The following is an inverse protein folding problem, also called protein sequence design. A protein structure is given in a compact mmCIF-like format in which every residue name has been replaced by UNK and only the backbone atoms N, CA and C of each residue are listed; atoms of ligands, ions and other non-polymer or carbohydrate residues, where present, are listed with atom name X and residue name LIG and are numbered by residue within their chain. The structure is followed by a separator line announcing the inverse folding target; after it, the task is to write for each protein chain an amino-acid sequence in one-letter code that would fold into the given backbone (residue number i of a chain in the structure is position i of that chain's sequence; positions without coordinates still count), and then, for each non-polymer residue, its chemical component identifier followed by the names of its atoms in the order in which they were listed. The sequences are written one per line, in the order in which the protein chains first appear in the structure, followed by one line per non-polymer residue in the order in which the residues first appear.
data_IF_462982405076
#
_entry.id   IF_462982405076
#
_cell.length_a   1.000
_cell.length_b   1.000
_cell.length_c   1.000
_cell.angle_alpha   90.00
_cell.angle_beta   90.00
_cell.angle_gamma   90.00
#
_symmetry.space_group_name_H-M   'P 1'
#
loop_
_entity.id
_entity.type
_entity.pdbx_description
1 polymer ?
2 polymer ?
3 non-polymer ?
4 non-polymer ?
5 non-polymer ?
6 non-polymer ?
7 water ?
#
# COMPACT_ATOMS: atom_id res chain seq x y z
N UNK A 1 1.93 0.50 -4.57
CA UNK A 1 2.97 -0.26 -3.88
C UNK A 1 2.89 -1.74 -4.21
N UNK A 2 4.05 -2.33 -4.45
CA UNK A 2 4.12 -3.78 -4.67
C UNK A 2 3.52 -4.53 -3.49
N UNK A 3 3.70 -4.00 -2.28
CA UNK A 3 3.24 -4.68 -1.07
C UNK A 3 1.72 -4.70 -1.02
N UNK A 4 1.09 -3.54 -1.15
CA UNK A 4 -0.36 -3.50 -1.15
C UNK A 4 -0.94 -4.26 -2.33
N UNK A 5 -0.25 -4.25 -3.48
CA UNK A 5 -0.79 -4.93 -4.66
C UNK A 5 -0.82 -6.44 -4.46
N UNK A 6 0.29 -7.03 -4.01
CA UNK A 6 0.26 -8.47 -3.74
C UNK A 6 -0.71 -8.79 -2.60
N UNK A 7 -0.85 -7.91 -1.61
CA UNK A 7 -1.83 -8.15 -0.55
C UNK A 7 -3.23 -8.27 -1.15
N UNK A 8 -3.63 -7.29 -1.95
CA UNK A 8 -4.99 -7.29 -2.49
C UNK A 8 -5.18 -8.46 -3.46
N UNK A 9 -4.14 -8.78 -4.25
CA UNK A 9 -4.26 -9.91 -5.17
C UNK A 9 -4.45 -11.21 -4.39
N UNK A 10 -3.73 -11.37 -3.28
CA UNK A 10 -3.87 -12.58 -2.48
C UNK A 10 -5.23 -12.64 -1.80
N UNK A 11 -5.57 -11.59 -1.05
CA UNK A 11 -6.85 -11.55 -0.36
C UNK A 11 -8.02 -11.77 -1.33
N UNK A 12 -7.89 -11.30 -2.56
CA UNK A 12 -8.93 -11.55 -3.55
C UNK A 12 -9.21 -13.03 -3.71
N UNK A 13 -8.22 -13.88 -3.43
CA UNK A 13 -8.38 -15.33 -3.50
C UNK A 13 -8.40 -15.97 -2.11
N UNK A 14 -8.49 -15.17 -1.05
CA UNK A 14 -8.58 -15.67 0.32
C UNK A 14 -7.41 -16.61 0.63
N UNK A 15 -6.21 -16.14 0.36
CA UNK A 15 -5.01 -16.94 0.52
C UNK A 15 -3.87 -16.08 1.06
N UNK A 16 -2.86 -16.76 1.59
CA UNK A 16 -1.66 -16.10 2.05
C UNK A 16 -0.75 -15.75 0.87
N UNK A 17 0.12 -14.77 1.10
CA UNK A 17 1.13 -14.43 0.12
C UNK A 17 1.91 -15.69 -0.27
N UNK A 18 2.02 -15.93 -1.58
CA UNK A 18 2.78 -17.06 -2.06
C UNK A 18 4.28 -16.80 -1.87
N UNK A 19 5.09 -17.86 -1.76
CA UNK A 19 6.54 -17.65 -1.61
C UNK A 19 7.14 -16.84 -2.74
N UNK A 20 6.58 -16.92 -3.94
CA UNK A 20 7.06 -16.09 -5.03
C UNK A 20 6.79 -14.62 -4.80
N UNK A 21 5.55 -14.28 -4.48
CA UNK A 21 5.21 -12.90 -4.15
C UNK A 21 6.04 -12.39 -2.99
N UNK A 22 6.22 -13.22 -1.97
CA UNK A 22 7.09 -12.86 -0.86
C UNK A 22 8.50 -12.55 -1.34
N UNK A 23 9.05 -13.39 -2.23
CA UNK A 23 10.39 -13.14 -2.74
C UNK A 23 10.45 -11.82 -3.49
N UNK A 24 9.42 -11.53 -4.31
CA UNK A 24 9.33 -10.23 -4.96
C UNK A 24 9.41 -9.10 -3.94
N UNK A 25 8.61 -9.18 -2.89
CA UNK A 25 8.66 -8.16 -1.84
C UNK A 25 10.06 -8.06 -1.26
N UNK A 26 10.77 -9.20 -1.16
CA UNK A 26 12.13 -9.19 -0.63
C UNK A 26 13.05 -8.39 -1.56
N UNK A 27 12.98 -8.67 -2.86
CA UNK A 27 13.76 -7.89 -3.81
C UNK A 27 13.45 -6.40 -3.70
N UNK A 28 12.18 -6.07 -3.47
CA UNK A 28 11.79 -4.67 -3.31
C UNK A 28 12.50 -4.04 -2.10
N UNK A 29 12.31 -4.64 -0.92
CA UNK A 29 12.91 -4.09 0.28
C UNK A 29 14.42 -4.00 0.13
N UNK A 30 15.04 -4.94 -0.58
CA UNK A 30 16.48 -4.86 -0.80
C UNK A 30 16.85 -3.77 -1.80
N UNK A 31 15.92 -3.40 -2.67
CA UNK A 31 16.12 -2.25 -3.55
C UNK A 31 15.74 -0.93 -2.89
N UNK A 32 15.27 -0.98 -1.63
CA UNK A 32 14.80 0.24 -0.98
C UNK A 32 15.78 1.39 -1.04
N UNK A 33 17.06 1.14 -0.74
CA UNK A 33 18.02 2.23 -0.60
C UNK A 33 18.27 2.93 -1.95
N UNK A 34 18.60 2.16 -2.98
CA UNK A 34 18.73 2.73 -4.31
C UNK A 34 17.45 3.44 -4.73
N UNK A 35 16.30 2.87 -4.38
CA UNK A 35 15.02 3.49 -4.71
C UNK A 35 14.91 4.89 -4.11
N UNK A 36 15.05 4.99 -2.79
CA UNK A 36 15.00 6.29 -2.13
C UNK A 36 16.03 7.24 -2.72
N UNK A 37 17.22 6.72 -3.05
CA UNK A 37 18.23 7.56 -3.68
C UNK A 37 17.69 8.20 -4.96
N UNK A 38 17.14 7.39 -5.86
CA UNK A 38 16.55 7.93 -7.07
C UNK A 38 15.48 8.97 -6.73
N UNK A 39 14.63 8.65 -5.75
CA UNK A 39 13.54 9.55 -5.40
C UNK A 39 14.07 10.92 -5.00
N UNK A 40 15.07 10.96 -4.11
CA UNK A 40 15.59 12.24 -3.65
C UNK A 40 16.39 12.95 -4.73
N UNK A 41 17.03 12.19 -5.64
CA UNK A 41 17.72 12.82 -6.76
C UNK A 41 16.71 13.55 -7.66
N UNK A 42 15.59 12.89 -7.96
CA UNK A 42 14.56 13.54 -8.76
C UNK A 42 14.00 14.76 -8.03
N UNK A 43 13.58 14.57 -6.78
CA UNK A 43 13.05 15.69 -6.00
C UNK A 43 14.02 16.87 -6.00
N UNK A 44 15.31 16.61 -5.86
CA UNK A 44 16.30 17.68 -5.80
C UNK A 44 16.29 18.53 -7.07
N UNK A 45 16.22 17.88 -8.23
CA UNK A 45 16.29 18.56 -9.52
C UNK A 45 14.92 18.76 -10.14
N UNK A 46 13.85 18.79 -9.34
CA UNK A 46 12.50 18.83 -9.88
C UNK A 46 12.27 20.09 -10.70
N UNK A 47 12.68 21.24 -10.17
CA UNK A 47 12.45 22.50 -10.88
C UNK A 47 13.11 22.48 -12.25
N UNK A 48 14.35 21.98 -12.32
CA UNK A 48 15.02 21.82 -13.60
C UNK A 48 14.22 20.90 -14.52
N UNK A 49 13.80 19.75 -14.00
CA UNK A 49 13.09 18.77 -14.82
C UNK A 49 11.84 19.39 -15.44
N UNK A 50 11.04 20.09 -14.63
CA UNK A 50 9.78 20.63 -15.13
C UNK A 50 10.04 21.81 -16.06
N UNK A 51 10.98 22.67 -15.71
CA UNK A 51 11.28 23.83 -16.54
C UNK A 51 11.74 23.38 -17.92
N UNK A 52 12.87 22.71 -17.98
CA UNK A 52 13.39 22.24 -19.27
C UNK A 52 12.33 21.41 -19.98
N UNK A 53 11.61 20.59 -19.21
C UNK A 53 8.71 20.13 -20.54
N UNK A 54 8.83 21.27 -19.87
CA UNK A 54 8.12 22.46 -20.26
C UNK A 54 8.59 23.05 -21.57
N UNK A 55 9.82 23.58 -21.56
CA UNK A 55 10.36 24.21 -22.78
C UNK A 55 10.36 23.23 -23.94
N UNK A 56 10.80 21.99 -23.71
CA UNK A 56 10.85 21.01 -24.78
C UNK A 56 9.45 20.69 -25.29
N UNK A 57 8.49 20.54 -24.38
CA UNK A 57 7.11 20.35 -24.78
C UNK A 57 6.66 21.47 -25.70
N UNK A 58 6.69 22.70 -25.21
CA UNK A 58 6.25 23.85 -26.01
C UNK A 58 6.94 23.86 -27.37
N UNK A 59 8.27 23.70 -27.39
CA UNK A 59 8.99 23.67 -28.65
C UNK A 59 8.47 22.57 -29.57
N UNK A 60 8.02 21.45 -29.01
CA UNK A 60 7.49 20.36 -29.79
C UNK A 60 5.99 20.47 -30.04
N UNK A 61 5.27 21.18 -29.18
CA UNK A 61 3.82 21.36 -29.33
C UNK A 61 3.46 22.83 -29.12
N UNK A 62 3.96 23.72 -29.98
CA UNK A 62 3.64 25.15 -29.82
C UNK A 62 2.16 25.47 -29.91
N UNK A 63 1.34 24.54 -30.43
CA UNK A 63 -0.08 24.81 -30.59
C UNK A 63 -0.76 25.02 -29.24
N UNK A 64 -0.32 24.31 -28.21
CA UNK A 64 -1.02 24.38 -26.92
C UNK A 64 -0.87 25.77 -26.31
N UNK A 65 0.26 26.44 -26.56
CA UNK A 65 0.49 27.76 -25.98
C UNK A 65 0.06 28.89 -26.91
N UNK A 66 -0.32 28.59 -28.14
CA UNK A 66 -0.71 29.59 -29.12
C UNK A 66 -2.18 29.96 -28.96
N UNK A 67 -2.61 31.05 -29.58
CA UNK A 67 -4.03 31.41 -29.53
C UNK A 67 -4.91 30.25 -29.96
N UNK A 68 -5.97 30.02 -29.19
CA UNK A 68 -6.80 28.86 -29.37
C UNK A 68 -6.33 27.62 -28.61
N UNK A 69 -5.05 27.57 -28.24
CA UNK A 69 -4.54 26.44 -27.49
C UNK A 69 -4.90 26.52 -26.01
N UNK A 70 -4.85 25.35 -25.36
CA UNK A 70 -5.28 25.25 -23.97
C UNK A 70 -4.39 26.03 -23.02
N UNK A 71 -3.13 26.28 -23.38
CA UNK A 71 -2.17 26.96 -22.52
C UNK A 71 -1.73 28.29 -23.11
N UNK A 72 -2.67 29.01 -23.72
CA UNK A 72 -2.39 30.33 -24.29
C UNK A 72 -2.31 31.35 -23.17
N UNK A 73 -1.18 32.06 -23.08
CA UNK A 73 -0.96 33.02 -22.04
C UNK A 73 -0.02 32.50 -20.95
N UNK A 74 0.60 33.44 -20.23
CA UNK A 74 1.59 33.05 -19.24
C UNK A 74 0.93 32.44 -18.00
N UNK A 75 -0.31 32.81 -17.72
CA UNK A 75 -1.01 32.23 -16.57
C UNK A 75 -1.39 30.78 -16.85
N UNK A 76 -1.93 30.50 -18.04
CA UNK A 76 -2.27 29.13 -18.39
C UNK A 76 -1.02 28.30 -18.60
N UNK A 77 0.00 28.87 -19.25
CA UNK A 77 1.31 28.23 -19.30
C UNK A 77 1.77 27.82 -17.92
N UNK A 78 1.74 28.76 -16.97
CA UNK A 78 2.14 28.48 -15.61
C UNK A 78 1.34 27.31 -15.03
N UNK A 79 0.00 27.35 -15.15
CA UNK A 79 -0.81 26.26 -14.63
C UNK A 79 -0.39 24.93 -15.22
N UNK A 80 -0.14 24.91 -16.52
CA UNK A 80 0.33 23.71 -17.26
C UNK A 80 1.71 23.25 -16.63
N UNK A 81 2.60 24.19 -16.41
CA UNK A 81 3.86 23.82 -15.68
C UNK A 81 3.42 23.19 -14.29
N UNK A 82 2.50 23.82 -13.57
CA UNK A 82 2.06 23.25 -12.26
C UNK A 82 1.62 21.73 -12.42
N UNK A 83 0.81 21.43 -13.43
CA UNK A 83 0.40 20.01 -13.67
C UNK A 83 1.73 19.15 -13.85
N UNK A 84 2.64 19.59 -14.68
CA UNK A 84 3.84 18.78 -14.85
C UNK A 84 4.52 18.51 -13.51
N UNK A 85 4.60 19.52 -12.65
CA UNK A 85 5.12 19.32 -11.31
C UNK A 85 4.35 18.22 -10.59
N UNK A 86 3.02 18.33 -10.58
CA UNK A 86 2.17 17.28 -9.99
C UNK A 86 2.63 15.91 -10.45
N UNK A 87 2.68 15.70 -11.77
CA UNK A 87 2.95 14.37 -12.29
C UNK A 87 4.35 13.90 -11.93
N UNK A 88 5.33 14.81 -11.92
CA UNK A 88 6.67 14.41 -11.50
C UNK A 88 6.65 13.92 -10.05
N UNK A 89 6.00 14.67 -9.17
CA UNK A 89 5.84 14.21 -7.80
C UNK A 89 5.23 12.81 -7.76
N UNK A 90 4.15 12.61 -8.51
CA UNK A 90 3.58 11.26 -8.62
C UNK A 90 4.63 10.24 -9.03
N UNK A 91 5.54 10.62 -9.92
CA UNK A 91 6.58 9.69 -10.36
C UNK A 91 7.49 9.35 -9.18
N UNK A 92 7.81 10.33 -8.34
CA UNK A 92 8.68 10.03 -7.20
C UNK A 92 7.96 9.09 -6.22
N UNK A 93 6.68 9.35 -5.95
CA UNK A 93 5.90 8.42 -5.14
C UNK A 93 5.99 7.01 -5.71
N UNK A 94 5.66 6.85 -6.99
CA UNK A 94 5.73 5.55 -7.62
C UNK A 94 7.08 4.89 -7.47
N UNK A 95 8.15 5.64 -7.74
CA UNK A 95 9.49 5.11 -7.56
C UNK A 95 9.64 4.52 -6.16
N UNK A 96 9.32 5.32 -5.14
CA UNK A 96 9.47 4.85 -3.76
C UNK A 96 8.60 3.61 -3.51
N UNK A 97 7.43 3.52 -4.14
CA UNK A 97 6.45 2.51 -3.77
C UNK A 97 6.70 1.15 -4.42
N UNK A 98 7.27 1.12 -5.62
CA UNK A 98 7.55 -0.13 -6.30
C UNK A 98 6.61 -0.47 -7.43
N UNK A 99 5.54 0.30 -7.62
CA UNK A 99 4.62 0.09 -8.73
C UNK A 99 3.93 1.42 -9.01
N UNK A 100 2.82 1.37 -9.75
CA UNK A 100 2.16 2.58 -10.23
C UNK A 100 0.92 2.91 -9.41
N UNK A 101 0.71 2.25 -8.28
CA UNK A 101 -0.50 2.46 -7.48
C UNK A 101 -0.69 3.93 -7.15
N UNK A 102 0.26 4.61 -6.49
CA UNK A 102 0.02 6.00 -6.12
C UNK A 102 -0.23 6.91 -7.31
N UNK A 103 0.42 6.65 -8.45
CA UNK A 103 0.20 7.46 -9.64
C UNK A 103 -1.21 7.27 -10.15
N UNK A 104 -1.65 6.01 -10.30
CA UNK A 104 -3.01 5.73 -10.72
C UNK A 104 -4.01 6.38 -9.77
N UNK A 105 -3.92 6.05 -8.48
CA UNK A 105 -4.87 6.55 -7.50
C UNK A 105 -4.94 8.07 -7.50
N UNK A 106 -3.80 8.74 -7.63
CA UNK A 106 -3.77 10.18 -7.40
C UNK A 106 -4.04 10.99 -8.66
N UNK A 107 -3.67 10.48 -9.84
CA UNK A 107 -3.75 11.31 -11.03
C UNK A 107 -3.83 10.58 -12.35
N UNK A 108 -4.48 9.42 -12.37
CA UNK A 108 -4.84 8.78 -13.64
C UNK A 108 -6.27 8.25 -13.68
N UNK A 109 -6.89 7.97 -12.54
CA UNK A 109 -8.27 7.51 -12.52
C UNK A 109 -9.16 8.66 -12.94
N UNK A 110 -9.58 8.66 -14.21
CA UNK A 110 -10.49 9.67 -14.71
C UNK A 110 -9.84 10.93 -15.21
N UNK A 111 -8.53 10.91 -15.49
CA UNK A 111 -7.87 12.10 -16.02
C UNK A 111 -8.49 12.54 -17.33
N UNK A 112 -8.73 11.58 -18.24
CA UNK A 112 -9.30 11.94 -19.53
C UNK A 112 -10.59 12.74 -19.34
N UNK A 113 -11.40 12.36 -18.36
CA UNK A 113 -12.59 13.15 -18.04
C UNK A 113 -12.21 14.57 -17.66
N UNK A 114 -11.31 14.71 -16.69
CA UNK A 114 -10.83 16.01 -16.23
C UNK A 114 -10.44 16.89 -17.41
N UNK A 115 -9.40 16.48 -18.14
CA UNK A 115 -8.88 17.29 -19.23
C UNK A 115 -9.90 17.50 -20.33
N UNK A 116 -10.84 16.56 -20.50
CA UNK A 116 -11.89 16.77 -21.49
C UNK A 116 -12.78 17.93 -21.10
N UNK A 117 -13.22 17.96 -19.84
CA UNK A 117 -13.92 19.14 -19.33
C UNK A 117 -13.07 20.39 -19.52
N UNK A 118 -11.80 20.33 -19.09
CA UNK A 118 -10.93 21.50 -19.14
C UNK A 118 -10.57 21.92 -20.56
N UNK A 119 -10.66 21.00 -21.52
CA UNK A 119 -10.26 21.31 -22.87
C UNK A 119 -8.78 21.16 -23.12
N UNK A 120 -8.08 20.37 -22.30
CA UNK A 120 -6.65 20.17 -22.44
C UNK A 120 -6.38 18.98 -23.36
N UNK A 121 -5.52 19.10 -24.37
CA UNK A 121 -5.19 17.93 -25.20
C UNK A 121 -4.34 16.95 -24.41
N UNK A 122 -4.80 15.70 -24.36
CA UNK A 122 -4.16 14.70 -23.50
C UNK A 122 -2.78 14.35 -24.04
N UNK A 123 -2.67 14.14 -25.36
CA UNK A 123 -1.37 13.88 -25.96
C UNK A 123 -0.36 14.94 -25.58
N UNK A 124 -0.81 16.19 -25.41
CA UNK A 124 0.09 17.23 -24.94
C UNK A 124 0.66 16.91 -23.57
N UNK A 125 -0.20 16.48 -22.65
CA UNK A 125 0.27 16.07 -21.32
C UNK A 125 1.28 14.94 -21.46
N UNK A 126 0.92 13.91 -22.25
CA UNK A 126 1.83 12.80 -22.49
C UNK A 126 3.20 13.30 -22.95
N UNK A 127 3.21 14.30 -23.83
CA UNK A 127 4.48 14.82 -24.33
C UNK A 127 5.22 15.58 -23.24
N UNK A 128 4.50 16.30 -22.38
CA UNK A 128 5.14 17.01 -21.29
C UNK A 128 5.84 16.06 -20.33
N UNK A 129 5.13 15.03 -19.88
CA UNK A 129 5.74 14.08 -18.96
C UNK A 129 6.84 13.28 -19.67
N UNK A 130 6.69 13.02 -20.97
CA UNK A 130 7.75 12.35 -21.72
C UNK A 130 9.03 13.18 -21.69
N UNK A 131 8.94 14.44 -22.10
CA UNK A 131 10.09 15.34 -22.00
C UNK A 131 10.65 15.33 -20.58
N UNK A 132 9.76 15.36 -19.59
CA UNK A 132 10.18 15.23 -18.20
C UNK A 132 10.97 13.95 -17.99
N UNK A 133 10.73 12.91 -18.79
CA UNK A 133 11.53 11.69 -18.68
C UNK A 133 12.83 11.77 -19.47
N UNK A 134 12.92 12.63 -20.49
CA UNK A 134 14.20 12.84 -21.15
C UNK A 134 15.17 13.58 -20.23
N UNK A 135 14.73 14.71 -19.68
CA UNK A 135 15.54 15.43 -18.70
C UNK A 135 15.87 14.52 -17.52
N UNK A 136 14.82 14.00 -16.87
CA UNK A 136 15.02 13.10 -15.73
C UNK A 136 16.05 12.02 -16.06
N UNK A 137 15.87 11.32 -17.18
CA UNK A 137 16.86 10.33 -17.59
C UNK A 137 18.24 10.94 -17.71
N UNK A 138 18.34 12.20 -18.12
CA UNK A 138 19.64 12.86 -18.16
C UNK A 138 20.21 13.04 -16.77
N UNK A 139 19.36 13.21 -15.76
CA UNK A 139 19.84 13.39 -14.39
C UNK A 139 20.30 12.10 -13.74
N UNK A 140 19.90 10.94 -14.28
CA UNK A 140 20.22 9.65 -13.69
C UNK A 140 21.14 8.86 -14.62
N UNK A 141 22.04 8.08 -14.01
CA UNK A 141 22.97 7.24 -14.74
C UNK A 141 22.51 5.79 -14.63
N UNK A 142 22.32 5.14 -15.78
CA UNK A 142 21.83 3.77 -15.84
C UNK A 142 22.39 2.83 -14.80
N UNK A 143 23.33 1.98 -15.23
C UNK A 143 19.22 1.70 -13.47
N UNK A 144 19.71 2.65 -12.69
CA UNK A 144 18.83 3.51 -11.90
C UNK A 144 17.79 4.19 -12.79
N UNK A 145 18.21 4.51 -14.02
CA UNK A 145 17.35 5.24 -14.94
C UNK A 145 16.16 4.39 -15.39
N UNK A 146 16.33 3.08 -15.43
CA UNK A 146 15.29 2.17 -15.88
C UNK A 146 14.00 2.41 -15.12
N UNK A 147 14.01 2.14 -13.81
CA UNK A 147 12.82 2.23 -12.96
C UNK A 147 12.01 3.50 -13.27
N UNK A 148 12.57 4.66 -12.93
CA UNK A 148 11.90 5.91 -13.23
C UNK A 148 11.44 5.96 -14.68
N UNK A 149 12.23 5.40 -15.58
CA UNK A 149 11.87 5.33 -16.98
C UNK A 149 10.50 4.71 -17.18
N UNK A 150 10.32 3.46 -16.78
CA UNK A 150 9.01 2.83 -16.94
C UNK A 150 7.94 3.54 -16.13
N UNK A 151 8.31 4.26 -15.07
CA UNK A 151 7.30 5.03 -14.34
C UNK A 151 6.72 6.14 -15.22
N UNK A 152 7.58 7.04 -15.71
CA UNK A 152 7.14 8.05 -16.66
C UNK A 152 6.34 7.41 -17.79
N UNK A 153 6.93 6.40 -18.43
CA UNK A 153 6.27 5.75 -19.56
C UNK A 153 4.87 5.28 -19.20
N UNK A 154 4.71 4.65 -18.04
CA UNK A 154 3.37 4.27 -17.63
C UNK A 154 2.48 5.50 -17.48
N UNK A 155 3.05 6.63 -17.11
CA UNK A 155 2.24 7.85 -17.01
C UNK A 155 1.74 8.30 -18.37
N UNK A 156 2.66 8.59 -19.31
CA UNK A 156 2.20 9.11 -20.60
C UNK A 156 1.40 8.08 -21.38
N UNK A 157 1.53 6.80 -21.05
CA UNK A 157 0.69 5.81 -21.69
C UNK A 157 -0.71 5.84 -21.10
N UNK A 158 -0.78 5.87 -19.76
CA UNK A 158 -2.05 5.79 -19.07
C UNK A 158 -2.88 7.04 -19.28
N UNK A 159 -2.23 8.16 -19.57
CA UNK A 159 -2.97 9.41 -19.75
C UNK A 159 -4.00 9.27 -20.88
N UNK A 160 -3.59 8.70 -22.01
CA UNK A 160 -4.47 8.56 -23.19
C UNK A 160 -4.97 7.14 -23.35
N UNK B 1 -6.92 1.16 1.28
CA UNK B 1 -5.85 0.20 1.66
C UNK B 1 -4.48 0.83 1.44
N UNK B 2 -3.84 1.20 2.54
CA UNK B 2 -2.49 1.74 2.53
C UNK B 2 -1.61 0.89 3.44
N UNK B 3 -0.34 1.30 3.54
CA UNK B 3 0.61 0.65 4.44
C UNK B 3 1.64 1.69 4.84
N UNK B 4 2.72 1.24 5.49
CA UNK B 4 3.77 2.16 5.91
C UNK B 4 4.17 3.08 4.78
N UNK B 5 4.60 2.52 3.65
CA UNK B 5 5.10 3.32 2.54
C UNK B 5 3.98 4.21 1.99
N UNK B 6 2.87 3.59 1.57
CA UNK B 6 1.77 4.39 1.02
C UNK B 6 1.19 5.33 2.06
N UNK B 7 1.27 4.99 3.34
CA UNK B 7 0.85 5.93 4.37
C UNK B 7 1.74 7.16 4.38
N UNK B 8 3.06 6.97 4.25
CA UNK B 8 3.98 8.10 4.16
C UNK B 8 3.67 8.93 2.91
N UNK B 9 3.49 8.25 1.77
CA UNK B 9 3.13 8.92 0.53
C UNK B 9 1.92 9.82 0.73
N UNK B 10 0.79 9.21 1.08
CA UNK B 10 -0.44 9.99 1.30
C UNK B 10 -0.22 11.10 2.30
N UNK B 11 0.61 10.85 3.32
CA UNK B 11 1.00 11.94 4.22
C UNK B 11 1.72 13.06 3.48
N UNK B 12 2.35 12.75 2.34
CA UNK B 12 3.06 13.74 1.55
C UNK B 12 2.29 14.15 0.30
N UNK B 13 1.03 13.73 0.16
CA UNK B 13 0.21 14.09 -0.99
C UNK B 13 -0.87 15.10 -0.66
N UNK B 14 -1.55 14.93 0.48
CA UNK B 14 -2.59 15.87 0.86
C UNK B 14 -2.01 17.24 1.17
N UNK B 15 -0.72 17.32 1.49
CA UNK B 15 -0.03 18.60 1.66
C UNK B 15 0.59 19.10 0.38
N UNK B 16 0.62 18.28 -0.68
CA UNK B 16 1.18 18.69 -1.94
C UNK B 16 2.68 18.89 -1.91
N UNK B 17 3.40 18.09 -1.13
CA UNK B 17 4.84 18.22 -0.97
C UNK B 17 5.53 16.98 -1.50
N UNK B 18 6.70 17.18 -2.11
CA UNK B 18 7.58 16.05 -2.37
C UNK B 18 8.01 15.43 -1.04
N UNK B 19 8.47 14.18 -1.12
CA UNK B 19 8.91 13.47 0.07
C UNK B 19 10.13 14.16 0.67
N UNK B 20 10.04 14.56 1.93
CA UNK B 20 11.14 15.22 2.61
C UNK B 20 11.97 14.19 3.38
N UNK B 21 12.97 14.67 4.12
CA UNK B 21 13.86 13.78 4.85
C UNK B 21 13.10 12.88 5.81
N UNK B 22 11.99 13.37 6.39
CA UNK B 22 11.21 12.56 7.30
C UNK B 22 10.60 11.35 6.58
N UNK B 23 9.91 11.59 5.47
CA UNK B 23 9.38 10.48 4.67
C UNK B 23 10.47 9.48 4.36
N UNK B 24 11.63 9.96 3.90
CA UNK B 24 12.74 9.06 3.60
C UNK B 24 13.15 8.28 4.83
N UNK B 25 13.03 8.88 6.02
CA UNK B 25 13.40 8.19 7.25
C UNK B 25 12.42 7.06 7.55
N UNK B 26 11.13 7.36 7.60
CA UNK B 26 10.14 6.31 7.88
C UNK B 26 10.24 5.19 6.86
N UNK B 27 10.24 5.55 5.57
CA UNK B 27 10.46 4.54 4.53
C UNK B 27 11.69 3.72 4.83
N UNK B 28 12.77 4.38 5.24
CA UNK B 28 13.98 3.68 5.65
C UNK B 28 13.67 2.63 6.70
N UNK B 29 12.97 3.03 7.76
CA UNK B 29 12.64 2.09 8.82
C UNK B 29 11.89 0.87 8.31
N UNK B 30 10.81 1.11 7.57
CA UNK B 30 10.07 -0.04 7.05
C UNK B 30 10.98 -0.93 6.22
N UNK B 31 11.78 -0.32 5.34
CA UNK B 31 12.74 -1.11 4.55
C UNK B 31 13.66 -1.91 5.46
N UNK B 32 13.87 -1.45 6.69
CA UNK B 32 14.73 -2.16 7.62
C UNK B 32 14.00 -3.32 8.27
N UNK B 33 12.69 -3.23 8.44
CA UNK B 33 11.90 -4.32 9.01
C UNK B 33 11.30 -5.26 7.97
N UNK B 34 11.50 -4.96 6.68
CA UNK B 34 10.87 -5.71 5.62
C UNK B 34 11.18 -7.19 5.65
N UNK B 35 12.46 -7.55 5.58
CA UNK B 35 12.84 -8.96 5.59
C UNK B 35 12.19 -9.70 6.75
N UNK B 36 12.23 -9.11 7.95
CA UNK B 36 11.54 -9.72 9.09
C UNK B 36 10.08 -10.00 8.75
N UNK B 37 9.36 -8.96 8.30
CA UNK B 37 7.95 -9.13 7.99
C UNK B 37 7.73 -10.25 6.99
N UNK B 38 8.52 -10.25 5.91
CA UNK B 38 8.39 -11.29 4.88
C UNK B 38 8.53 -12.68 5.50
N UNK B 39 9.63 -12.89 6.24
CA UNK B 39 9.85 -14.20 6.84
C UNK B 39 8.68 -14.60 7.74
N UNK B 40 8.30 -13.72 8.66
CA UNK B 40 7.20 -14.03 9.57
C UNK B 40 5.94 -14.40 8.80
N UNK B 41 5.64 -13.67 7.71
CA UNK B 41 4.47 -14.00 6.91
C UNK B 41 4.61 -15.38 6.29
N UNK B 42 5.81 -15.74 5.85
CA UNK B 42 6.03 -17.09 5.35
C UNK B 42 5.74 -18.13 6.43
N UNK B 43 6.30 -17.94 7.63
CA UNK B 43 6.16 -18.94 8.69
C UNK B 43 4.71 -19.09 9.11
N UNK B 44 4.00 -17.98 9.30
CA UNK B 44 2.58 -18.05 9.65
C UNK B 44 1.80 -18.72 8.53
N UNK B 45 2.04 -18.30 7.28
CA UNK B 45 1.38 -18.94 6.16
C UNK B 45 1.57 -20.45 6.19
N UNK B 46 2.74 -20.91 6.63
CA UNK B 46 3.01 -22.35 6.64
C UNK B 46 2.29 -23.06 7.77
N UNK B 47 1.98 -22.36 8.87
CA UNK B 47 1.49 -23.00 10.09
C UNK B 47 0.16 -22.43 10.55
N UNK B 48 -0.62 -21.86 9.64
CA UNK B 48 -1.90 -21.26 10.03
C UNK B 48 -2.79 -22.28 10.73
N UNK B 49 -2.93 -23.47 10.14
CA UNK B 49 -3.74 -24.52 10.74
C UNK B 49 -3.34 -24.77 12.19
N UNK B 50 -2.09 -25.18 12.41
CA UNK B 50 -1.66 -25.53 13.76
C UNK B 50 -1.84 -24.35 14.72
N UNK B 51 -1.74 -23.12 14.23
CA UNK B 51 -1.91 -21.96 15.09
C UNK B 51 -3.36 -21.82 15.52
N UNK B 52 -4.30 -21.94 14.58
CA UNK B 52 -5.71 -21.86 14.97
C UNK B 52 -6.06 -23.01 15.90
N UNK B 53 -5.47 -24.19 15.67
CA UNK B 53 -5.63 -25.31 16.59
C UNK B 53 -5.22 -24.90 18.00
N UNK B 54 -3.95 -24.53 18.17
CA UNK B 54 -3.43 -24.21 19.49
C UNK B 54 -4.22 -23.07 20.14
N UNK B 55 -4.76 -22.16 19.34
CA UNK B 55 -5.59 -21.09 19.88
C UNK B 55 -6.92 -21.63 20.40
N UNK B 56 -7.61 -22.45 19.61
CA UNK B 56 -8.93 -22.95 20.00
C UNK B 56 -8.82 -23.81 21.25
N UNK B 57 -8.02 -24.87 21.19
CA UNK B 57 -7.79 -25.66 22.39
C UNK B 57 -7.28 -24.80 23.54
N UNK B 58 -6.66 -23.66 23.23
CA UNK B 58 -6.06 -22.83 24.27
C UNK B 58 -7.12 -22.11 25.08
N UNK B 59 -8.00 -21.34 24.42
CA UNK B 59 -8.95 -20.51 25.15
C UNK B 59 -10.39 -21.02 25.10
N UNK B 60 -10.73 -21.95 24.21
CA UNK B 60 -12.12 -22.28 23.94
C UNK B 60 -12.52 -23.68 24.42
N UNK B 61 -11.78 -24.71 24.03
CA UNK B 61 -12.27 -26.07 24.21
C UNK B 61 -12.41 -26.43 25.68
N UNK B 62 -13.36 -27.33 25.96
CA UNK B 62 -13.57 -27.89 27.29
C UNK B 62 -14.07 -26.84 28.28
N UNK B 63 -15.03 -26.03 27.83
CA UNK B 63 -15.72 -25.07 28.68
C UNK B 63 -17.16 -24.98 28.23
N UNK B 64 -17.91 -24.05 28.81
CA UNK B 64 -19.29 -23.83 28.40
C UNK B 64 -19.38 -23.49 26.91
N UNK B 65 -18.50 -22.59 26.45
CA UNK B 65 -18.55 -22.05 25.09
C UNK B 65 -18.79 -23.17 24.09
N UNK B 66 -18.20 -24.33 24.32
CA UNK B 66 -18.29 -25.45 23.38
C UNK B 66 -19.39 -26.44 23.73
N UNK B 67 -19.95 -26.38 24.93
CA UNK B 67 -20.98 -27.33 25.36
C UNK B 67 -22.36 -26.80 25.00
N UNK B 68 -23.39 -27.66 25.04
CA UNK B 68 -24.76 -27.20 24.81
C UNK B 68 -25.05 -25.89 25.52
N UNK B 69 -25.94 -25.08 24.95
CA UNK B 69 -26.06 -23.71 25.40
C UNK B 69 -24.87 -22.84 25.04
N UNK B 70 -23.94 -23.35 24.25
CA UNK B 70 -22.72 -22.62 23.92
C UNK B 70 -22.76 -22.02 22.54
N UNK B 71 -21.91 -21.02 22.30
CA UNK B 71 -21.94 -20.27 21.08
C UNK B 71 -21.19 -20.96 19.93
N UNK B 72 -20.27 -21.80 20.33
CA UNK B 72 -19.61 -22.66 19.33
C UNK B 72 -19.94 -24.13 19.67
N UNK B 73 -21.12 -24.43 20.19
CA UNK B 73 -21.43 -25.78 20.71
C UNK B 73 -21.73 -26.68 19.49
N UNK B 74 -22.63 -26.28 18.58
CA UNK B 74 -22.98 -27.14 17.42
C UNK B 74 -21.81 -27.22 16.43
N UNK B 75 -21.80 -28.15 15.48
CA UNK B 75 -20.66 -28.26 14.53
C UNK B 75 -20.67 -27.01 13.53
N UNK B 76 -21.84 -26.57 13.03
CA UNK B 76 -21.93 -25.39 12.16
C UNK B 76 -21.32 -24.15 12.89
N UNK B 77 -21.71 -23.86 14.16
CA UNK B 77 -21.13 -22.70 14.92
C UNK B 77 -19.59 -22.94 15.20
N UNK B 78 -19.17 -24.16 15.51
CA UNK B 78 -17.71 -24.48 15.60
C UNK B 78 -16.98 -23.99 14.23
N UNK B 79 -17.47 -24.41 13.06
CA UNK B 79 -16.80 -24.11 11.76
C UNK B 79 -16.79 -22.52 11.54
N UNK B 80 -17.93 -21.93 11.76
CA UNK B 80 -18.01 -20.45 11.75
C UNK B 80 -16.92 -19.84 12.74
N UNK B 81 -16.82 -20.35 13.97
CA UNK B 81 -15.87 -19.72 14.94
C UNK B 81 -14.43 -19.91 14.36
N UNK B 82 -13.96 -21.15 14.16
CA UNK B 82 -12.57 -21.35 13.61
C UNK B 82 -12.35 -20.57 12.26
N UNK B 83 -13.37 -20.38 11.47
CA UNK B 83 -13.31 -19.58 10.26
C UNK B 83 -13.03 -18.12 10.59
N UNK B 84 -13.69 -17.60 11.62
CA UNK B 84 -13.42 -16.24 12.08
C UNK B 84 -11.96 -16.09 12.52
N UNK B 85 -11.47 -17.03 13.32
CA UNK B 85 -10.08 -16.94 13.77
C UNK B 85 -9.12 -17.03 12.60
N UNK B 86 -9.46 -17.84 11.59
CA UNK B 86 -8.61 -17.92 10.41
C UNK B 86 -8.56 -16.58 9.69
N UNK B 87 -9.72 -15.96 9.49
CA UNK B 87 -9.75 -14.61 8.92
C UNK B 87 -8.88 -13.66 9.73
N UNK B 88 -9.15 -13.55 11.03
CA UNK B 88 -8.40 -12.64 11.89
C UNK B 88 -6.90 -12.86 11.74
N UNK B 89 -6.46 -14.11 11.75
CA UNK B 89 -5.03 -14.36 11.63
C UNK B 89 -4.51 -13.89 10.27
N UNK B 90 -5.25 -14.17 9.20
CA UNK B 90 -4.76 -13.85 7.86
C UNK B 90 -4.66 -12.34 7.66
N UNK B 91 -5.63 -11.60 8.19
CA UNK B 91 -5.55 -10.14 8.09
C UNK B 91 -4.53 -9.58 9.06
N UNK B 92 -4.25 -10.27 10.16
CA UNK B 92 -3.15 -9.89 11.03
C UNK B 92 -1.81 -10.05 10.31
N UNK B 93 -1.66 -11.14 9.57
CA UNK B 93 -0.48 -11.32 8.74
C UNK B 93 -0.40 -10.24 7.67
N UNK B 94 -1.52 -9.94 7.03
CA UNK B 94 -1.58 -8.84 6.07
C UNK B 94 -1.07 -7.55 6.70
N UNK B 95 -1.84 -7.00 7.64
CA UNK B 95 -1.42 -5.76 8.29
C UNK B 95 0.01 -5.79 8.77
N UNK B 96 0.43 -6.91 9.33
CA UNK B 96 1.82 -7.04 9.78
C UNK B 96 2.78 -6.76 8.64
N UNK B 97 2.65 -7.51 7.54
CA UNK B 97 3.54 -7.31 6.40
C UNK B 97 3.44 -5.89 5.88
N UNK B 98 2.24 -5.29 5.92
CA UNK B 98 2.03 -3.96 5.38
C UNK B 98 2.70 -2.90 6.23
N UNK B 99 2.40 -2.88 7.53
CA UNK B 99 2.93 -1.89 8.43
C UNK B 99 1.94 -0.87 8.94
N UNK B 100 0.63 -1.10 8.73
CA UNK B 100 -0.40 -0.16 9.16
C UNK B 100 -1.71 -0.92 9.30
N UNK B 101 -2.53 -0.60 10.31
CA UNK B 101 -3.72 -1.41 10.59
C UNK B 101 -4.99 -1.01 9.85
N UNK B 102 -4.92 -0.11 8.86
CA UNK B 102 -6.14 0.38 8.22
C UNK B 102 -6.91 -0.75 7.54
N UNK B 103 -6.19 -1.70 6.93
CA UNK B 103 -6.85 -2.81 6.25
C UNK B 103 -7.82 -3.52 7.18
N UNK B 104 -7.48 -3.60 8.47
CA UNK B 104 -8.39 -4.20 9.44
C UNK B 104 -9.66 -3.35 9.58
N UNK B 105 -9.50 -2.04 9.75
CA UNK B 105 -10.66 -1.15 9.85
C UNK B 105 -11.49 -1.15 8.57
N UNK B 106 -10.92 -1.61 7.45
CA UNK B 106 -11.58 -1.49 6.16
C UNK B 106 -12.23 -2.79 5.69
N UNK B 107 -11.71 -3.96 6.06
CA UNK B 107 -12.17 -5.21 5.50
C UNK B 107 -12.51 -6.29 6.52
N UNK B 108 -12.43 -6.01 7.83
CA UNK B 108 -12.81 -7.01 8.81
C UNK B 108 -13.59 -6.35 9.95
N UNK B 109 -13.21 -5.13 10.33
CA UNK B 109 -13.82 -4.49 11.49
C UNK B 109 -15.20 -3.92 11.17
N UNK B 110 -15.27 -2.99 10.23
CA UNK B 110 -16.52 -2.30 9.92
C UNK B 110 -17.67 -3.27 9.71
N UNK B 111 -18.60 -3.27 10.66
C UNK B 111 -20.22 -4.85 12.55
N UNK B 112 -18.97 -5.23 12.84
CA UNK B 112 -18.68 -6.57 13.32
C UNK B 112 -19.05 -6.71 14.78
N UNK B 113 -18.79 -5.65 15.56
CA UNK B 113 -19.20 -5.64 16.96
C UNK B 113 -20.72 -5.67 17.08
N UNK B 114 -21.40 -4.76 16.37
CA UNK B 114 -22.86 -4.75 16.37
C UNK B 114 -23.43 -6.04 15.79
N UNK B 115 -22.73 -6.63 14.81
CA UNK B 115 -23.19 -7.89 14.25
C UNK B 115 -23.10 -9.01 15.28
N UNK B 116 -21.93 -9.17 15.91
CA UNK B 116 -21.80 -10.18 16.95
C UNK B 116 -22.82 -9.97 18.06
N UNK B 117 -23.03 -8.72 18.48
CA UNK B 117 -24.03 -8.44 19.50
C UNK B 117 -25.41 -8.88 19.03
N UNK B 118 -25.76 -8.60 17.77
CA UNK B 118 -27.09 -8.86 17.28
C UNK B 118 -27.33 -10.33 16.95
N UNK B 119 -26.26 -11.14 16.85
CA UNK B 119 -26.41 -12.56 16.60
C UNK B 119 -25.96 -13.43 17.77
N UNK B 120 -25.57 -12.81 18.90
CA UNK B 120 -25.24 -13.55 20.09
C UNK B 120 -23.79 -13.95 20.23
N UNK B 121 -22.98 -13.77 19.20
CA UNK B 121 -21.56 -14.14 19.26
C UNK B 121 -20.92 -13.37 20.40
N UNK B 122 -20.40 -14.04 21.42
CA UNK B 122 -19.77 -13.30 22.52
C UNK B 122 -18.44 -12.68 22.10
N UNK B 123 -18.12 -11.55 22.72
CA UNK B 123 -16.88 -10.84 22.41
C UNK B 123 -15.74 -11.26 23.32
N UNK B 124 -16.03 -11.58 24.58
CA UNK B 124 -15.00 -11.98 25.52
C UNK B 124 -14.20 -13.18 25.06
N UNK B 125 -14.88 -14.30 24.82
CA UNK B 125 -14.20 -15.49 24.34
C UNK B 125 -13.50 -15.24 23.01
N UNK B 126 -14.00 -14.28 22.23
CA UNK B 126 -13.34 -13.93 20.97
C UNK B 126 -12.04 -13.17 21.24
N UNK B 127 -12.07 -12.20 22.16
CA UNK B 127 -10.85 -11.50 22.54
C UNK B 127 -9.82 -12.48 23.07
N UNK B 128 -10.24 -13.35 24.00
CA UNK B 128 -9.33 -14.34 24.55
C UNK B 128 -8.81 -15.28 23.46
N UNK B 129 -9.64 -15.59 22.46
CA UNK B 129 -9.20 -16.45 21.38
C UNK B 129 -8.12 -15.78 20.55
N UNK B 130 -8.39 -14.57 20.06
CA UNK B 130 -7.40 -13.86 19.24
C UNK B 130 -6.12 -13.65 20.03
N UNK B 131 -6.22 -13.29 21.31
CA UNK B 131 -5.03 -13.17 22.14
C UNK B 131 -4.27 -14.48 22.20
N UNK B 132 -4.99 -15.60 22.36
CA UNK B 132 -4.35 -16.90 22.28
C UNK B 132 -3.58 -17.06 20.97
N UNK B 133 -4.18 -16.61 19.86
CA UNK B 133 -3.44 -16.61 18.61
C UNK B 133 -2.19 -15.76 18.70
N UNK B 134 -2.24 -14.68 19.48
CA UNK B 134 -1.08 -13.82 19.66
C UNK B 134 0.04 -14.57 20.38
N UNK B 135 -0.30 -15.29 21.44
CA UNK B 135 0.72 -16.00 22.21
C UNK B 135 1.28 -17.18 21.41
N UNK B 136 0.41 -17.93 20.74
CA UNK B 136 0.88 -19.06 19.93
C UNK B 136 1.79 -18.57 18.81
N UNK B 137 1.27 -17.67 17.97
CA UNK B 137 2.08 -17.11 16.89
C UNK B 137 3.40 -16.57 17.42
N UNK B 138 3.34 -15.80 18.50
CA UNK B 138 4.55 -15.25 19.11
C UNK B 138 5.56 -16.35 19.42
N UNK B 139 5.19 -17.25 20.32
CA UNK B 139 6.12 -18.31 20.73
C UNK B 139 6.63 -19.11 19.55
N UNK B 140 5.91 -19.15 18.43
CA UNK B 140 6.33 -19.94 17.29
C UNK B 140 7.16 -19.16 16.27
N UNK B 141 7.15 -17.83 16.33
CA UNK B 141 7.91 -17.01 15.39
C UNK B 141 9.03 -16.25 16.09
N UNK B 142 8.77 -15.70 17.28
CA UNK B 142 9.78 -15.00 18.02
C UNK B 142 9.24 -13.79 18.76
N UNK B 143 10.14 -13.02 19.37
CA UNK B 143 9.71 -11.84 20.15
C UNK B 143 9.48 -10.61 19.30
N UNK B 144 10.33 -10.37 18.30
CA UNK B 144 10.15 -9.21 17.43
C UNK B 144 8.93 -9.42 16.54
N UNK B 145 8.97 -10.43 15.68
CA UNK B 145 7.80 -10.74 14.85
C UNK B 145 6.57 -11.04 15.70
N UNK B 146 6.78 -11.57 16.90
CA UNK B 146 5.67 -11.86 17.79
C UNK B 146 5.03 -10.62 18.39
N UNK B 147 5.82 -9.57 18.60
CA UNK B 147 5.27 -8.31 19.06
C UNK B 147 4.63 -7.55 17.91
N UNK B 148 5.23 -7.63 16.71
CA UNK B 148 4.64 -6.97 15.55
C UNK B 148 3.27 -7.54 15.20
N UNK B 149 3.10 -8.86 15.24
CA UNK B 149 1.74 -9.40 15.25
C UNK B 149 0.98 -8.95 16.48
N UNK B 150 1.65 -8.80 17.62
CA UNK B 150 0.94 -8.37 18.82
C UNK B 150 0.17 -7.08 18.63
N UNK B 151 0.77 -6.10 17.95
CA UNK B 151 0.12 -4.79 17.82
C UNK B 151 -1.15 -4.91 17.01
N UNK B 152 -1.16 -5.77 15.98
CA UNK B 152 -2.33 -5.90 15.13
C UNK B 152 -3.41 -6.76 15.78
N UNK B 153 -3.03 -7.90 16.38
CA UNK B 153 -3.98 -8.68 17.15
C UNK B 153 -4.66 -7.82 18.19
N UNK B 154 -3.87 -7.08 18.98
CA UNK B 154 -4.42 -6.15 19.95
C UNK B 154 -5.34 -5.14 19.27
N UNK B 155 -4.94 -4.64 18.10
CA UNK B 155 -5.78 -3.72 17.36
C UNK B 155 -7.17 -4.32 17.15
N UNK B 156 -7.21 -5.58 16.68
CA UNK B 156 -8.50 -6.24 16.46
C UNK B 156 -9.26 -6.36 17.78
N UNK B 157 -8.55 -6.66 18.87
CA UNK B 157 -9.21 -6.72 20.18
C UNK B 157 -9.89 -5.41 20.50
N UNK B 158 -9.18 -4.29 20.30
CA UNK B 158 -9.75 -2.97 20.56
C UNK B 158 -10.90 -2.67 19.60
N UNK B 159 -10.90 -3.26 18.42
CA UNK B 159 -11.97 -3.05 17.46
C UNK B 159 -13.23 -3.80 17.85
N UNK B 160 -13.08 -5.03 18.33
CA UNK B 160 -14.23 -5.81 18.77
C UNK B 160 -14.76 -5.28 20.10
N UNK B 161 -13.87 -4.97 21.03
CA UNK B 161 -14.27 -4.46 22.33
C UNK B 161 -14.50 -2.95 22.26
X LIG C 1 -5.91 23.01 -15.30
X LIG C 1 -5.28 20.89 -14.25
X LIG C 1 -5.98 21.98 -14.25
X LIG C 1 -6.90 22.08 -13.09
X LIG C 1 -6.63 20.83 -12.32
X LIG C 1 -5.56 20.14 -13.15
X LIG C 1 -7.35 20.51 -11.05
X LIG C 1 -7.87 23.24 -12.84
X LIG C 1 -7.82 24.03 -11.52
X LIG C 1 -6.49 24.02 -10.86
X LIG C 1 -5.53 23.68 -11.48
X LIG C 1 -6.32 24.37 -9.72
X LIG C 1 -4.73 18.86 -13.05
X LIG C 1 -5.29 17.90 -10.80
X LIG C 1 -4.59 17.87 -11.95
X LIG C 1 -3.70 16.66 -12.01
X LIG C 1 -3.92 15.94 -10.72
X LIG C 1 -4.92 16.81 -10.08
X LIG C 1 -2.79 16.28 -13.13
X LIG C 1 -3.29 14.67 -10.22
X LIG C 1 -2.39 14.97 -9.04
X LIG C 1 -5.38 16.53 -8.91
X LIG C 1 -2.25 22.65 -21.06
X LIG C 1 -1.76 22.33 -22.26
X LIG C 1 -0.82 21.18 -22.09
X LIG C 1 -0.96 20.85 -20.56
X LIG C 1 -1.99 21.82 -20.04
X LIG C 1 -1.07 19.95 -22.91
X LIG C 1 0.31 21.05 -19.72
X LIG C 1 1.35 20.00 -20.06
X LIG C 1 -1.97 22.81 -23.37
X LIG C 1 -2.51 21.76 -18.75
X LIG C 1 -4.13 22.22 -16.93
X LIG C 1 -3.58 22.63 -18.09
X LIG C 1 -4.17 23.98 -18.46
X LIG C 1 -5.15 24.21 -17.39
X LIG C 1 -5.05 23.07 -16.52
X LIG C 1 -4.03 25.00 -19.55
X LIG C 1 -6.05 25.38 -17.19
X LIG C 1 -7.01 25.53 -18.36
X LIG C 1 -7.97 26.64 -18.08
X LIG C 1 -8.56 27.25 -19.00
X LIG C 1 -8.21 26.95 -16.89
X LIG C 1 -6.59 23.84 -15.15
X LIG C 1 -6.97 19.62 -10.62
X LIG C 1 -8.38 20.39 -11.25
X LIG C 1 -7.22 21.31 -10.35
X LIG C 1 -7.75 23.94 -13.66
X LIG C 1 -8.89 22.83 -12.94
X LIG C 1 -8.62 23.62 -10.89
X LIG C 1 -8.08 25.07 -11.73
X LIG C 1 -4.03 18.59 -13.84
X LIG C 1 -5.97 18.61 -10.51
X LIG C 1 -2.89 16.98 -13.92
X LIG C 1 -1.79 16.29 -12.79
X LIG C 1 -3.04 15.32 -13.48
X LIG C 1 -2.70 14.21 -11.02
X LIG C 1 -4.06 13.97 -9.93
X LIG C 1 -1.63 15.64 -9.33
X LIG C 1 -1.96 14.07 -8.69
X LIG C 1 -2.96 15.40 -8.26
X LIG C 1 -2.87 23.41 -20.92
X LIG C 1 0.18 21.55 -22.35
X LIG C 1 -1.34 19.86 -20.26
X LIG C 1 -0.41 19.18 -22.61
X LIG C 1 -2.07 19.63 -22.78
X LIG C 1 -0.90 20.17 -23.94
X LIG C 1 0.98 19.04 -19.81
X LIG C 1 1.56 20.04 -21.10
X LIG C 1 2.23 20.20 -19.51
X LIG C 1 -2.20 20.88 -18.19
X LIG C 1 -3.90 21.32 -16.45
X LIG C 1 -3.73 25.94 -19.13
X LIG C 1 -3.29 24.69 -20.24
X LIG C 1 -4.96 25.12 -20.05
X LIG C 1 -5.45 26.28 -17.11
X LIG C 1 -6.59 25.26 -16.24
X LIG C 1 -7.58 24.61 -18.49
X LIG C 1 -6.41 25.67 -19.27
X LIG D 1 -10.21 27.05 -24.91
X LIG D 1 -9.25 26.06 -24.24
X LIG D 1 -9.41 24.77 -24.82
X LIG D 1 -8.72 24.61 -26.05
X LIG D 1 -9.30 23.42 -26.81
X LIG D 1 -8.49 23.14 -27.96
X LIG D 1 -9.76 27.42 -25.82
X LIG D 1 -11.13 26.53 -25.17
X LIG D 1 -8.22 26.40 -24.38
X LIG D 1 -9.45 26.01 -23.17
X LIG D 1 -7.65 24.45 -25.88
X LIG D 1 -8.84 25.52 -26.65
X LIG D 1 -10.33 23.63 -27.11
X LIG D 1 -9.31 22.55 -26.15
X LIG E 1 -10.79 30.02 -15.88
X LIG E 1 -11.50 31.24 -15.61
X LIG E 1 -10.23 30.04 -17.30
X LIG E 1 -11.30 29.95 -18.24
X LIG E 1 -10.86 29.63 -19.56
X LIG E 1 -9.85 30.66 -20.04
X LIG E 1 -9.64 30.55 -21.46
X LIG E 1 -9.96 29.92 -15.17
X LIG E 1 -11.45 29.17 -15.75
X LIG E 1 -11.84 31.22 -14.71
X LIG E 1 -9.55 29.20 -17.44
X LIG E 1 -9.67 30.96 -17.47
X LIG E 1 -10.39 28.64 -19.56
X LIG E 1 -11.71 29.59 -20.23
X LIG E 1 -8.90 30.53 -19.52
X LIG E 1 -10.23 31.67 -19.82
X LIG E 1 -9.01 31.22 -21.74
X LIG F 1 3.31 31.10 -22.88
X LIG G 1 1.98 -17.87 -6.88
X LIG H 1 -4.95 14.49 -27.66
X LIG I 1 -18.30 -17.38 -2.18
X LIG J 1 15.82 24.88 -18.51
X LIG K 1 -1.36 -2.40 -12.37
X LIG L 1 -21.00 -15.55 12.82
X LIG L 1 -19.03 -14.10 12.14
X LIG L 1 -20.31 -14.55 11.98
X LIG L 1 -21.05 -13.94 10.87
X LIG L 1 -20.09 -13.04 10.29
X LIG L 1 -18.83 -13.20 11.16
X LIG L 1 -20.65 -12.29 9.14
X LIG L 1 -22.45 -14.16 10.35
X LIG L 1 -22.45 -15.03 9.08
X LIG L 1 -22.27 -16.55 9.38
X LIG L 1 -21.15 -16.97 9.69
X LIG L 1 -23.20 -17.36 9.36
X LIG L 1 -17.43 -12.60 11.07
X LIG L 1 -17.41 -11.74 8.77
X LIG L 1 -16.73 -11.99 9.87
X LIG L 1 -15.34 -11.49 9.74
X LIG L 1 -15.29 -10.91 8.40
X LIG L 1 -16.63 -11.14 7.91
X LIG L 1 -14.21 -11.49 10.70
X LIG L 1 -14.18 -10.25 7.67
X LIG L 1 -12.86 -10.89 7.95
X LIG L 1 -16.97 -10.79 6.71
X LIG L 1 -18.06 -18.23 18.28
X LIG L 1 -17.44 -18.59 19.38
X LIG L 1 -16.07 -18.08 19.36
X LIG L 1 -16.14 -17.04 18.27
X LIG L 1 -17.42 -17.36 17.55
X LIG L 1 -15.72 -17.55 20.75
X LIG L 1 -14.97 -16.97 17.29
X LIG L 1 -13.65 -16.81 17.96
X LIG L 1 -17.85 -19.16 20.37
X LIG L 1 -17.76 -16.81 16.30
X LIG L 1 -19.25 -16.07 14.49
X LIG L 1 -19.04 -16.96 15.48
X LIG L 1 -20.19 -17.91 15.53
X LIG L 1 -21.10 -17.41 14.51
X LIG L 1 -20.40 -16.30 13.95
X LIG L 1 -20.59 -19.10 16.34
X LIG L 1 -22.40 -17.96 14.02
X LIG L 1 -23.65 -17.34 14.59
X LIG L 1 -24.83 -17.94 13.83
X LIG L 1 -25.40 -18.97 14.19
X LIG L 1 -25.19 -17.46 12.77
X LIG L 1 -21.99 -15.84 12.51
X LIG L 1 -19.89 -11.64 8.76
X LIG L 1 -21.48 -11.70 9.44
X LIG L 1 -20.94 -12.95 8.37
X LIG L 1 -23.05 -14.63 11.12
X LIG L 1 -22.90 -13.19 10.12
X LIG L 1 -21.69 -14.68 8.37
X LIG L 1 -23.41 -14.81 8.57
X LIG L 1 -16.71 -12.79 11.85
X LIG L 1 -18.35 -12.02 8.62
X LIG L 1 -14.51 -11.95 11.61
X LIG L 1 -13.91 -10.50 10.91
X LIG L 1 -13.39 -12.03 10.29
X LIG L 1 -14.38 -10.29 6.60
X LIG L 1 -14.13 -9.19 7.96
X LIG L 1 -12.10 -10.40 7.38
X LIG L 1 -12.63 -10.81 8.97
X LIG L 1 -12.89 -11.91 7.67
X LIG L 1 -18.97 -18.53 18.02
X LIG L 1 -15.39 -18.90 19.11
X LIG L 1 -16.27 -16.00 18.64
X LIG L 1 -16.37 -16.76 21.03
X LIG L 1 -15.77 -18.33 21.47
X LIG L 1 -14.73 -17.18 20.72
X LIG L 1 -15.13 -16.12 16.62
X LIG L 1 -12.89 -16.83 17.23
X LIG L 1 -13.63 -15.89 18.47
X LIG L 1 -13.51 -17.61 18.65
X LIG L 1 -17.03 -16.06 15.97
X LIG L 1 -18.61 -15.27 14.25
X LIG L 1 -20.46 -19.98 15.75
X LIG L 1 -19.98 -19.17 17.21
X LIG L 1 -21.60 -19.03 16.62
X LIG L 1 -22.33 -17.89 12.91
X LIG L 1 -22.41 -19.02 14.26
X LIG L 1 -23.56 -16.23 14.52
X LIG L 1 -23.68 -17.54 15.66
X LIG M 1 15.58 -7.95 12.06
X LIG M 1 15.36 -6.65 12.62
X LIG M 1 16.03 -7.82 10.61
X LIG M 1 16.19 -9.11 10.04
X LIG M 1 16.85 -9.04 8.77
X LIG M 1 16.79 -10.38 8.07
X LIG M 1 17.60 -10.36 6.89
X LIG M 1 14.64 -8.53 12.12
X LIG M 1 16.33 -8.48 12.64
X LIG M 1 15.08 -6.74 13.54
X LIG M 1 16.97 -7.29 10.58
X LIG M 1 15.29 -7.24 10.05
X LIG M 1 16.37 -8.27 8.15
X LIG M 1 17.89 -8.74 8.92
X LIG M 1 17.15 -11.16 8.74
X LIG M 1 15.76 -10.61 7.81
X LIG M 1 17.56 -11.21 6.46
X LIG N 1 -21.06 -7.21 26.40
X LIG N 1 -21.92 -6.39 27.21
X LIG N 1 -21.49 -7.09 24.93
X LIG N 1 -20.83 -8.11 24.19
X LIG N 1 -21.74 -8.82 23.34
X LIG N 1 -20.99 -9.97 22.68
X LIG N 1 -21.87 -10.71 21.83
X LIG N 1 -21.13 -8.25 26.72
X LIG N 1 -20.02 -6.87 26.51
X LIG N 1 -21.65 -6.47 28.13
X LIG N 1 -21.21 -6.11 24.55
X LIG N 1 -22.57 -7.21 24.86
X LIG N 1 -22.16 -8.15 22.59
X LIG N 1 -22.56 -9.22 23.94
X LIG N 1 -20.17 -9.56 22.09
X LIG N 1 -20.56 -10.62 23.44
X LIG N 1 -22.59 -11.08 22.37
X LIG O 1 -23.17 -32.36 27.31
X LIG P 1 -9.60 -27.46 30.48
X LIG Q 1 -14.26 -17.81 2.71
X LIG R 1 7.32 17.46 7.11
X LIG S 1 14.19 -7.02 8.23
X LIG T 1 9.01 -20.08 6.71
X LIG U 1 -25.12 -8.15 8.92
X LIG V 1 10.89 20.41 6.03
X LIG W 1 6.61 12.39 8.20
X LIG X 1 6.39 -1.52 12.30
X LIG Y 1 -5.71 7.92 0.45
X LIG Z 1 -20.37 -4.74 26.04
X LIG AA 1 -9.26 -7.54 -2.09
X LIG BA 1 -23.85 -20.38 10.12
X LIG CA 1 -18.18 -14.93 6.00
X LIG DA 1 10.61 18.74 -0.12
#
# INVERSE_FOLDING_TARGET
SIITKSIVNADAEARYLSPGELDRIKSFVLSGQRRLRIAQILTDNRELIVKQGGQQLFQKRPDVVSPGGNAYGEEMTATCLRDLDYYLRLVTYGIVAGDVTPIEEIGLVGVKEMYNSLGTPISGVAEGVRSMKNVACSLLAGEDSAEAGFYFDYTLGAMQ
MQDAITSVINAADVQGRYLDDNSLDKLRGYFQTGELRVRASATIAANAATIIKDSVAKALLYSDITRPGGNMYTTRRYAACIRDLDYYLRYATYGMLAGDPSILDERVLNGLKETYNSLGVPIGATIQAVQAMKEVTSSLVGPDAGKEMGVYFDYICSGLS
CYC CHA NA C1A C2A C3A C4A CMA CAA CBA CGA O1A O2A CHB NB C1B C2B C3B C4B CMB CAB CBB OB NC C1C C2C C3C C4C CMC CAC CBC OC CHD ND C1D C2D C3D C4D CMD CAD CBD CGD O1D O2D HHA HMA1 HMA2 HMA3 HAA1 HAA2 HBA1 HBA2 HHB HB HMB1 HMB2 HMB3 HAB1 HAB2 HBB1 HBB2 HBB3 HC H2C H3C HMC1 HMC2 HMC3 HBC1 HBC2 HBC3 HHD HD HMD1 HMD2 HMD3 HAD1 HAD2 HBD1 HBD2
PEG C1 C2 O2 C3 C4 O4 H11 H12 H21 H22 H31 H32 H41 H42
PEG C1 O1 C2 O2 C3 C4 O4 H11 H12 HO1 H21 H22 H31 H32 H41 H42 HO4
NA NA
NA NA
NA NA
NA NA
NA NA
CL CL
CYC CHA NA C1A C2A C3A C4A CMA CAA CBA CGA O1A O2A CHB NB C1B C2B C3B C4B CMB CAB CBB OB NC C1C C2C C3C C4C CMC CAC CBC OC CHD ND C1D C2D C3D C4D CMD CAD CBD CGD O1D O2D HHA HMA1 HMA2 HMA3 HAA1 HAA2 HBA1 HBA2 HHB HB HMB1 HMB2 HMB3 HAB1 HAB2 HBB1 HBB2 HBB3 HC H2C H3C HMC1 HMC2 HMC3 HAC1 HBC1 HBC2 HBC3 HHD HD HMD1 HMD2 HMD3 HAD1 HAD2 HBD1 HBD2
PEG C1 O1 C2 O2 C3 C4 O4 H11 H12 HO1 H21 H22 H31 H32 H41 H42 HO4
PEG C1 O1 C2 O2 C3 C4 O4 H11 H12 HO1 H21 H22 H31 H32 H41 H42 HO4
NA NA
NA NA
NA NA
NA NA
NA NA
NA NA
NA NA
NA NA
NA NA
NA NA
NA NA
NA NA
CL CL
CL CL
CL CL
CL CL
#
